data_IF_165690861771
#
_entry.id   IF_165690861771
#
_cell.length_a   1.000
_cell.length_b   1.000
_cell.length_c   1.000
_cell.angle_alpha   90.00
_cell.angle_beta   90.00
_cell.angle_gamma   90.00
#
_symmetry.space_group_name_H-M   'P 1'
#
loop_
_entity.id
_entity.type
_entity.pdbx_description
1 polymer ?
#
# COMPACT_ATOMS: atom_id res chain seq x y z
N UNK A 1 -7.45 -37.09 -40.26
CA UNK A 1 -7.82 -35.54 -39.59
C UNK A 1 -8.14 -35.94 -38.22
N UNK A 2 -7.66 -35.37 -37.53
CA UNK A 2 -7.43 -35.71 -35.79
C UNK A 2 -6.77 -34.28 -35.19
N UNK A 3 -7.66 -33.24 -35.21
CA UNK A 3 -7.21 -31.79 -35.25
C UNK A 3 -6.72 -31.20 -33.22
N UNK A 4 -5.81 -31.43 -33.12
CA UNK A 4 -5.80 -31.27 -31.59
C UNK A 4 -5.68 -29.38 -31.34
N UNK A 5 -6.30 -28.72 -30.93
CA UNK A 5 -6.77 -27.48 -29.88
C UNK A 5 -5.26 -27.59 -29.20
N UNK A 6 -4.28 -26.47 -29.34
CA UNK A 6 -3.54 -26.51 -28.07
C UNK A 6 -4.31 -25.44 -27.56
N UNK A 7 -4.67 -25.97 -26.43
CA UNK A 7 -5.18 -24.74 -25.37
C UNK A 7 -3.85 -23.62 -24.64
N UNK A 8 -3.28 -22.07 -25.37
CA UNK A 8 -2.93 -21.08 -24.66
C UNK A 8 -3.20 -21.17 -23.59
N UNK A 9 -2.31 -22.25 -22.53
CA UNK A 9 -1.91 -21.11 -21.40
C UNK A 9 -1.59 -19.89 -20.94
N UNK A 10 -2.49 -18.99 -20.60
CA UNK A 10 -2.03 -17.22 -20.33
C UNK A 10 -1.56 -17.52 -18.90
N UNK A 11 -0.34 -17.36 -19.72
CA UNK A 11 0.39 -16.90 -18.25
C UNK A 11 0.34 -15.34 -17.66
N UNK A 12 0.24 -15.60 -16.22
CA UNK A 12 -0.22 -14.58 -15.54
C UNK A 12 1.20 -13.52 -15.23
N UNK A 13 1.17 -12.39 -15.63
CA UNK A 13 1.89 -11.74 -15.80
C UNK A 13 2.06 -10.89 -14.07
N UNK A 14 2.42 -11.46 -13.20
CA UNK A 14 2.63 -10.98 -11.87
C UNK A 14 3.44 -9.94 -12.25
N UNK A 15 3.40 -8.74 -12.23
CA UNK A 15 3.87 -7.75 -11.47
C UNK A 15 5.59 -8.07 -11.10
N UNK A 16 6.42 -7.76 -12.27
CA UNK A 16 7.99 -8.20 -11.30
C UNK A 16 7.93 -6.96 -10.46
N UNK A 17 8.63 -8.06 -8.84
CA UNK A 17 9.21 -6.92 -7.69
C UNK A 17 10.16 -5.81 -8.21
N UNK A 18 9.89 -4.63 -7.73
CA UNK A 18 10.44 -3.37 -8.10
C UNK A 18 11.85 -3.60 -7.97
N UNK A 19 13.14 -3.03 -8.49
CA UNK A 19 14.51 -2.96 -7.67
C UNK A 19 14.45 -2.87 -5.60
N UNK A 20 13.39 -1.04 -5.93
CA UNK A 20 12.76 -1.04 -4.56
C UNK A 20 12.03 -1.84 -3.52
N UNK A 21 11.17 -2.92 -4.53
CA UNK A 21 10.78 -4.04 -3.14
C UNK A 21 12.40 -4.84 -3.01
N UNK A 22 12.95 -5.27 -4.33
CA UNK A 22 14.28 -6.26 -4.01
C UNK A 22 15.56 -5.88 -3.08
N UNK A 23 15.25 -4.34 -3.01
CA UNK A 23 16.64 -4.30 -2.00
C UNK A 23 15.95 -3.48 -0.47
N UNK A 24 14.46 -3.58 -0.37
CA UNK A 24 13.76 -2.98 0.52
C UNK A 24 13.70 -1.62 0.52
N UNK A 25 14.51 -0.74 0.16
CA UNK A 25 14.56 0.80 0.02
C UNK A 25 12.59 1.25 -0.80
N UNK A 26 11.79 1.91 0.37
CA UNK A 26 10.77 2.20 -0.62
C UNK A 26 10.75 3.10 -1.96
N UNK A 27 9.08 3.14 -2.26
CA UNK A 27 9.25 3.89 -3.10
C UNK A 27 8.71 5.14 -2.80
N UNK A 28 8.65 6.24 -3.97
CA UNK A 28 8.03 7.59 -3.85
C UNK A 28 7.23 7.74 -4.05
N UNK A 29 5.96 8.22 -2.76
CA UNK A 29 4.56 8.54 -3.31
C UNK A 29 4.39 9.87 -3.28
N UNK A 30 3.81 10.60 -4.15
CA UNK A 30 3.17 12.14 -4.51
C UNK A 30 1.50 12.23 -3.55
N UNK A 31 1.55 12.98 -2.87
CA UNK A 31 0.31 13.71 -2.64
C UNK A 31 0.23 15.21 -2.15
N UNK A 32 -0.67 15.47 -2.88
CA UNK A 32 -0.95 17.49 -2.56
C UNK A 32 0.29 18.18 -2.98
N UNK A 33 1.35 17.81 -3.71
CA UNK A 33 2.14 18.56 -4.72
C UNK A 33 3.35 17.95 -3.69
N UNK A 34 3.27 17.18 -2.86
CA UNK A 34 4.67 16.92 -1.68
C UNK A 34 5.17 15.24 -2.22
N UNK A 35 6.27 15.18 -2.02
CA UNK A 35 7.24 13.53 -1.73
C UNK A 35 6.92 13.05 -0.67
N UNK A 36 6.60 11.91 -0.39
CA UNK A 36 6.39 10.72 0.42
C UNK A 36 7.43 9.36 -0.05
N UNK A 37 7.36 8.58 1.28
CA UNK A 37 8.16 7.84 0.87
C UNK A 37 7.60 6.38 1.37
N UNK A 38 7.17 5.22 0.51
CA UNK A 38 6.24 4.09 1.11
C UNK A 38 7.31 2.77 0.66
N UNK A 39 7.27 2.61 2.21
CA UNK A 39 8.20 0.82 2.25
C UNK A 39 7.32 -0.10 2.26
N UNK A 40 7.67 -1.48 1.47
CA UNK A 40 6.96 -2.76 1.24
C UNK A 40 6.58 -3.61 2.47
N UNK A 41 5.75 -4.16 2.59
CA UNK A 41 5.60 -5.23 3.86
C UNK A 41 6.42 -6.21 3.98
N UNK A 42 7.59 -6.63 4.96
CA UNK A 42 7.93 -7.38 4.91
C UNK A 42 7.14 -8.57 5.11
N UNK A 43 8.25 -10.07 4.48
CA UNK A 43 7.32 -11.46 4.78
C UNK A 43 6.98 -11.36 6.08
N UNK A 44 7.33 -11.32 6.83
CA UNK A 44 6.87 -11.17 8.29
C UNK A 44 5.83 -10.51 8.91
N UNK A 45 5.15 -9.33 8.54
CA UNK A 45 4.23 -8.75 8.54
C UNK A 45 3.20 -8.89 7.66
N UNK A 46 2.98 -10.09 7.00
CA UNK A 46 1.90 -10.61 5.77
C UNK A 46 1.03 -10.73 6.80
N UNK A 47 1.19 -11.74 7.69
CA UNK A 47 -0.12 -12.30 8.37
C UNK A 47 -0.68 -11.30 8.92
N UNK A 48 -0.24 -10.64 9.73
CA UNK A 48 -0.44 -9.12 10.51
C UNK A 48 -1.37 -8.08 9.24
N UNK A 49 -1.32 -7.59 8.63
CA UNK A 49 -1.52 -7.21 7.59
C UNK A 49 -3.19 -7.17 7.28
N UNK A 50 -2.66 -8.99 6.81
CA UNK A 50 -3.94 -9.62 6.11
C UNK A 50 -5.14 -9.78 7.56
N UNK A 51 -4.52 -9.62 8.96
CA UNK A 51 -5.58 -10.11 9.59
C UNK A 51 -6.25 -8.62 10.24
N UNK A 52 -5.53 -7.64 10.45
CA UNK A 52 -6.20 -6.34 10.40
C UNK A 52 -6.79 -5.73 9.40
N UNK A 53 -7.38 -6.55 8.22
CA UNK A 53 -8.41 -6.48 7.13
C UNK A 53 -8.59 -4.92 6.89
N UNK A 54 -7.75 -4.15 6.53
CA UNK A 54 -7.60 -2.84 6.41
C UNK A 54 -8.47 -2.77 5.09
N UNK A 55 -10.08 -1.39 5.52
CA UNK A 55 -10.68 -1.27 4.56
C UNK A 55 -10.48 -0.25 3.65
N UNK A 56 -9.96 -0.53 2.26
CA UNK A 56 -9.48 0.64 1.36
C UNK A 56 -10.81 1.25 0.33
N UNK A 57 -11.74 0.69 0.79
CA UNK A 57 -12.93 0.85 0.03
C UNK A 57 -13.37 1.83 -0.13
N UNK A 58 -14.37 2.10 -1.24
CA UNK A 58 -14.92 4.34 -1.32
C UNK A 58 -15.51 4.56 -0.31
N UNK A 59 -15.91 3.99 0.62
CA UNK A 59 -16.42 4.87 2.03
C UNK A 59 -15.36 4.67 3.33
N UNK A 60 -14.25 3.99 3.14
CA UNK A 60 -13.56 4.46 4.03
C UNK A 60 -13.49 4.21 5.56
N UNK A 61 -14.32 3.03 5.21
CA UNK A 61 -15.54 2.60 7.17
C UNK A 61 -14.12 2.95 8.13
N UNK A 62 -13.12 2.39 7.85
CA UNK A 62 -11.42 2.49 8.39
C UNK A 62 -11.49 3.89 9.35
N UNK A 63 -11.57 4.81 9.01
CA UNK A 63 -11.58 6.06 9.35
C UNK A 63 -12.46 6.77 9.98
N UNK A 64 -13.68 6.12 10.70
CA UNK A 64 -14.60 6.39 11.37
C UNK A 64 -14.91 5.33 12.67
N UNK A 65 -14.00 4.25 12.31
CA UNK A 65 -14.74 3.06 13.57
C UNK A 65 -13.31 3.55 14.32
N UNK A 66 -12.79 3.93 15.61
CA UNK A 66 -11.25 3.98 16.46
C UNK A 66 -10.49 2.85 15.93
N UNK A 67 -12.05 1.14 16.23
CA UNK A 67 -10.36 0.41 16.04
C UNK A 67 -9.86 0.05 14.76
N UNK A 68 -10.56 0.26 13.75
CA UNK A 68 -10.29 0.20 12.50
C UNK A 68 -8.91 1.77 12.12
N UNK A 69 -9.29 2.68 12.48
CA UNK A 69 -9.01 3.58 12.27
C UNK A 69 -7.07 3.58 12.97
N UNK A 70 -7.24 2.79 14.56
CA UNK A 70 -5.73 2.50 15.28
C UNK A 70 -5.09 1.37 13.72
N UNK A 71 -6.12 0.51 13.36
CA UNK A 71 -5.02 -0.73 12.37
C UNK A 71 -4.71 -0.17 11.31
N UNK A 72 -5.41 1.12 10.50
CA UNK A 72 -4.71 2.03 9.94
C UNK A 72 -3.53 2.57 10.23
N UNK A 73 -3.83 3.12 11.48
CA UNK A 73 -2.58 4.44 11.93
C UNK A 73 -1.52 3.31 12.01
N UNK A 74 -1.58 1.97 12.77
CA UNK A 74 0.07 1.11 12.95
C UNK A 74 0.42 1.05 11.79
N UNK A 75 -0.25 0.87 10.43
CA UNK A 75 0.18 0.39 9.13
C UNK A 75 1.39 1.88 8.57
N UNK A 76 0.44 3.13 8.31
CA UNK A 76 0.84 3.93 7.95
C UNK A 76 1.85 4.32 8.63
N UNK A 77 1.79 4.40 10.10
CA UNK A 77 3.20 5.05 10.63
C UNK A 77 4.17 3.66 10.89
N UNK A 78 4.36 2.67 10.59
CA UNK A 78 5.30 1.77 10.07
C UNK A 78 6.01 2.14 8.84
N UNK A 79 5.38 2.19 7.52
CA UNK A 79 5.55 2.47 6.40
C UNK A 79 5.69 3.27 5.34
N UNK A 80 5.16 4.38 5.80
CA UNK A 80 4.99 5.75 5.24
C UNK A 80 5.61 6.79 5.63
N UNK A 81 6.75 7.38 4.98
CA UNK A 81 7.28 8.88 5.37
C UNK A 81 7.49 9.77 4.89
N UNK A 82 7.38 11.08 5.56
CA UNK A 82 7.40 12.36 4.76
C UNK A 82 8.81 12.80 4.45
N UNK A 83 8.67 13.98 3.41
CA UNK A 83 10.13 14.20 2.86
C UNK A 83 11.23 14.73 4.19
N UNK A 84 11.27 14.19 5.52
CA UNK A 84 12.09 14.78 5.87
C UNK A 84 12.94 13.47 7.00
N UNK A 85 12.00 11.91 6.16
CA UNK A 85 12.08 10.92 7.15
C UNK A 85 11.72 10.70 7.93
N UNK A 86 10.60 11.58 8.35
CA UNK A 86 9.49 11.42 9.70
C UNK A 86 8.68 10.17 9.56
N UNK A 87 7.99 9.13 10.37
CA UNK A 87 7.07 8.20 10.18
C UNK A 87 5.68 9.48 10.16
N UNK A 88 4.93 8.91 9.19
CA UNK A 88 3.72 9.70 9.06
C UNK A 88 2.44 8.73 9.55
N UNK A 89 1.74 10.02 10.28
CA UNK A 89 0.73 9.36 11.33
C UNK A 89 -0.50 9.87 9.96
N UNK A 90 -2.02 9.81 10.83
CA UNK A 90 -3.30 10.12 9.76
C UNK A 90 -3.29 11.31 10.25
N UNK A 91 -3.03 11.94 11.27
CA UNK A 91 -2.55 13.44 11.54
C UNK A 91 -2.38 14.33 10.83
N UNK A 92 -0.68 14.10 10.56
CA UNK A 92 0.25 14.10 9.65
C UNK A 92 -0.94 14.39 8.31
N UNK A 93 -1.20 13.60 7.69
CA UNK A 93 -1.27 13.24 6.52
C UNK A 93 -2.68 13.97 6.22
N UNK A 94 -3.59 14.50 7.32
CA UNK A 94 -4.98 15.54 7.32
C UNK A 94 -4.16 17.37 7.31
N UNK A 95 -3.09 17.20 8.13
CA UNK A 95 -2.67 18.55 8.39
C UNK A 95 -1.85 18.99 7.19
N UNK A 96 -1.26 17.77 6.07
CA UNK A 96 -0.70 18.28 4.62
C UNK A 96 -2.17 17.95 3.63
N UNK A 97 -3.20 18.20 4.06
CA UNK A 97 -4.33 18.28 3.18
C UNK A 97 -4.89 17.57 2.35
N UNK A 98 -4.49 15.93 2.98
CA UNK A 98 -4.51 14.56 2.21
C UNK A 98 -5.97 14.26 2.03
N UNK A 99 -6.52 14.11 0.54
CA UNK A 99 -8.34 13.49 0.50
C UNK A 99 -8.14 12.05 1.01
N UNK A 100 -9.09 11.26 0.83
CA UNK A 100 -9.53 10.11 0.90
C UNK A 100 -8.83 9.61 -0.60
N UNK A 101 -8.96 9.96 -1.25
CA UNK A 101 -7.83 9.49 -2.73
C UNK A 101 -6.63 9.51 -1.78
N UNK A 102 -5.89 10.27 -1.94
CA UNK A 102 -4.30 9.98 -1.53
C UNK A 102 -4.18 8.90 -0.23
N UNK A 103 -5.19 9.08 0.77
CA UNK A 103 -4.55 7.97 1.56
C UNK A 103 -4.83 6.54 0.88
N UNK A 104 -5.86 6.14 -0.10
CA UNK A 104 -6.38 5.20 -0.91
C UNK A 104 -5.21 4.46 -1.84
N UNK A 105 -4.61 5.94 -2.52
CA UNK A 105 -3.49 5.33 -3.27
C UNK A 105 -2.28 5.35 -2.18
N UNK A 106 -2.18 6.03 -1.26
CA UNK A 106 -0.80 5.12 -0.38
C UNK A 106 -1.09 3.97 0.09
N UNK A 107 -1.87 3.31 0.51
CA UNK A 107 -2.21 2.33 0.87
C UNK A 107 -2.47 0.87 -0.34
N UNK A 108 -2.80 1.57 -1.28
CA UNK A 108 -2.85 0.48 -2.62
C UNK A 108 -1.36 0.86 -3.04
N UNK A 109 -0.85 1.64 -2.70
CA UNK A 109 0.66 1.29 -3.02
C UNK A 109 1.73 0.93 -2.45
N UNK A 110 1.69 0.54 -0.52
CA UNK A 110 2.10 -0.10 -0.18
C UNK A 110 1.86 -1.58 -0.80
N UNK A 111 0.80 -2.01 -0.86
CA UNK A 111 0.63 -3.08 -1.62
C UNK A 111 1.25 -3.61 -2.53
N UNK A 112 1.11 -2.47 -3.69
CA UNK A 112 1.32 -2.99 -4.88
C UNK A 112 3.07 -2.82 -5.04
N UNK A 113 3.84 -1.93 -4.25
CA UNK A 113 5.29 -2.52 -4.01
C UNK A 113 5.79 -3.71 -3.09
N UNK A 114 4.46 -4.32 -2.39
CA UNK A 114 4.96 -5.82 -1.65
C UNK A 114 5.25 -6.60 -2.63
N UNK A 115 4.92 -7.08 -3.53
CA UNK A 115 4.92 -8.08 -4.28
C UNK A 115 3.09 -9.20 -4.65
#
# INVERSE_FOLDING_TARGET
MVDKKEAKTKKVDAPLPTLATMLGSGEDFFAQGKKYRVNPLKLKDVDDFQNDSINIGPQMFSLVNEVERKKLEKWFSKQVFDGKEELMTLQKAMDDDWDLSDLRRCIQKMIDISG
#
